data_IF_020104944473
#
_entry.id   IF_020104944473
#
_cell.length_a   1.000
_cell.length_b   1.000
_cell.length_c   1.000
_cell.angle_alpha   90.00
_cell.angle_beta   90.00
_cell.angle_gamma   90.00
#
_symmetry.space_group_name_H-M   'P 1'
#
loop_
_entity.id
_entity.type
_entity.pdbx_description
1 polymer ?
#
# COMPACT_ATOMS: atom_id res chain seq x y z
N UNK A 1 -41.70 41.62 22.66
CA UNK A 1 -40.58 42.51 22.55
C UNK A 1 -39.67 42.91 21.54
N UNK A 2 -40.04 43.73 20.17
CA UNK A 2 -39.32 43.92 19.04
C UNK A 2 -38.33 44.83 19.55
N UNK A 3 -36.85 44.57 18.88
CA UNK A 3 -35.92 45.63 18.67
C UNK A 3 -34.80 45.12 17.62
N UNK A 4 -35.31 45.51 16.31
CA UNK A 4 -34.21 46.21 15.32
C UNK A 4 -33.29 45.98 15.74
N UNK A 5 -32.65 46.17 14.02
CA UNK A 5 -31.17 46.10 13.50
C UNK A 5 -31.08 47.52 13.07
N UNK A 6 -29.40 48.43 13.03
CA UNK A 6 -29.45 48.81 11.77
C UNK A 6 -27.84 48.57 11.48
N UNK A 7 -28.40 48.23 9.76
CA UNK A 7 -27.05 48.38 9.32
C UNK A 7 -26.12 49.63 9.09
N UNK A 8 -24.80 49.40 8.99
CA UNK A 8 -24.24 50.72 8.57
C UNK A 8 -22.98 50.00 7.51
N UNK A 9 -23.07 50.55 6.54
CA UNK A 9 -22.13 50.69 5.24
C UNK A 9 -21.11 51.12 5.09
N UNK A 10 -19.63 51.00 4.85
CA UNK A 10 -18.96 51.73 3.69
C UNK A 10 -17.94 51.65 3.12
N UNK A 11 -17.65 51.64 1.88
CA UNK A 11 -16.64 51.11 1.10
C UNK A 11 -15.54 51.93 1.08
N UNK A 12 -14.48 51.98 0.70
CA UNK A 12 -13.15 52.66 -0.25
C UNK A 12 -11.98 51.64 -0.58
N UNK A 13 -12.41 51.37 -1.95
CA UNK A 13 -11.23 52.13 -2.82
C UNK A 13 -10.28 52.64 -2.83
N UNK A 14 -9.00 52.33 -3.46
CA UNK A 14 -7.63 52.76 -3.28
C UNK A 14 -7.13 52.34 -4.46
N UNK A 15 -6.51 52.39 -5.43
CA UNK A 15 -6.47 52.16 -6.62
C UNK A 15 -5.00 53.27 -6.40
N UNK A 16 -3.57 52.64 -7.37
CA UNK A 16 -2.60 53.21 -7.37
C UNK A 16 -1.72 52.30 -8.13
N UNK A 17 -1.15 52.12 -9.34
CA UNK A 17 -0.85 52.63 -10.26
C UNK A 17 0.95 52.77 -10.37
N UNK A 18 1.15 51.65 -11.56
CA UNK A 18 2.35 51.96 -12.25
C UNK A 18 3.92 52.15 -12.04
N UNK A 19 4.85 51.22 -12.18
CA UNK A 19 6.14 51.82 -12.57
C UNK A 19 6.79 50.88 -13.33
N UNK A 20 7.10 51.59 -14.53
CA UNK A 20 8.10 50.78 -15.61
C UNK A 20 9.27 50.95 -15.13
N UNK A 21 10.51 50.18 -15.58
CA UNK A 21 11.72 50.51 -15.91
C UNK A 21 12.50 49.50 -16.50
N UNK A 22 12.23 49.24 -17.53
CA UNK A 22 13.42 49.39 -18.80
C UNK A 22 15.16 48.93 -18.26
N UNK A 23 15.55 48.21 -18.74
CA UNK A 23 16.95 48.08 -18.96
C UNK A 23 17.44 46.84 -19.76
N UNK A 24 18.07 47.32 -21.14
CA UNK A 24 18.31 46.77 -22.35
C UNK A 24 19.72 46.51 -21.65
N UNK A 25 20.27 44.75 -21.92
CA UNK A 25 21.66 43.94 -21.84
C UNK A 25 21.45 42.91 -22.60
N UNK A 26 21.71 43.29 -23.29
CA UNK A 26 22.26 41.85 -24.21
C UNK A 26 23.45 41.68 -24.36
N UNK A 27 23.98 40.28 -23.96
CA UNK A 27 25.37 39.79 -25.01
C UNK A 27 24.98 37.83 -24.86
N UNK A 28 25.16 37.49 -25.56
CA UNK A 28 25.49 36.03 -25.75
C UNK A 28 26.87 35.57 -26.85
N UNK A 29 27.60 34.61 -26.78
CA UNK A 29 28.22 34.07 -26.01
C UNK A 29 29.42 33.18 -26.66
N UNK A 30 30.22 33.02 -26.82
CA UNK A 30 30.35 31.79 -28.00
C UNK A 30 30.62 29.92 -27.29
N UNK A 31 30.31 29.57 -28.26
CA UNK A 31 30.85 27.81 -28.52
C UNK A 31 32.35 27.60 -28.62
N UNK A 32 32.66 27.00 -28.27
CA UNK A 32 33.93 25.92 -28.88
C UNK A 32 33.77 24.41 -28.30
N UNK A 33 33.56 23.67 -28.53
CA UNK A 33 34.28 22.52 -29.11
C UNK A 33 35.54 22.14 -28.75
N UNK A 34 35.84 21.16 -28.13
CA UNK A 34 36.46 19.99 -28.83
C UNK A 34 35.94 19.12 -28.35
N UNK A 35 36.72 17.39 -29.32
CA UNK A 35 36.63 16.29 -29.48
C UNK A 35 37.36 15.17 -28.52
N UNK A 36 36.47 14.29 -28.36
CA UNK A 36 36.63 13.01 -28.09
C UNK A 36 38.61 12.63 -28.88
N UNK A 37 38.90 11.48 -27.89
CA UNK A 37 39.25 10.53 -29.16
C UNK A 37 38.91 9.02 -28.59
N UNK A 38 38.31 7.85 -29.27
CA UNK A 38 37.94 6.88 -29.40
C UNK A 38 39.22 6.23 -28.95
N UNK A 39 39.30 5.27 -27.93
CA UNK A 39 40.27 4.30 -27.95
C UNK A 39 39.52 2.66 -28.48
N UNK A 40 39.58 1.90 -29.65
CA UNK A 40 39.30 0.67 -30.17
C UNK A 40 39.32 -0.27 -29.47
N UNK A 41 38.82 -1.63 -29.54
CA UNK A 41 38.08 -3.19 -28.66
C UNK A 41 39.64 -3.80 -28.64
N UNK A 42 40.19 -4.38 -28.16
CA UNK A 42 41.16 -5.70 -28.18
C UNK A 42 40.09 -6.72 -27.92
N UNK A 43 40.47 -7.81 -28.94
CA UNK A 43 39.98 -9.55 -29.13
C UNK A 43 40.63 -10.36 -28.37
N UNK A 44 40.40 -11.35 -28.45
CA UNK A 44 40.47 -12.31 -27.04
C UNK A 44 41.35 -13.46 -27.14
N UNK A 45 41.92 -13.79 -25.90
CA UNK A 45 42.63 -14.41 -25.93
C UNK A 45 42.49 -15.66 -25.21
N UNK A 46 42.47 -16.55 -26.28
CA UNK A 46 42.18 -18.66 -26.45
C UNK A 46 42.92 -18.95 -25.34
N UNK A 47 42.64 -19.48 -24.43
CA UNK A 47 43.72 -20.91 -24.23
C UNK A 47 42.88 -21.90 -22.87
N UNK A 48 42.71 -23.09 -23.45
CA UNK A 48 42.88 -24.58 -23.38
C UNK A 48 42.47 -25.29 -21.74
N UNK A 49 41.35 -25.99 -22.54
CA UNK A 49 40.88 -27.67 -21.78
C UNK A 49 41.83 -27.99 -21.24
N UNK A 50 41.49 -28.11 -20.28
CA UNK A 50 41.85 -28.94 -18.96
C UNK A 50 41.26 -30.55 -18.49
N UNK A 51 40.88 -31.75 -18.95
CA UNK A 51 40.04 -32.44 -18.79
C UNK A 51 39.37 -32.72 -17.47
N UNK A 52 38.01 -33.22 -17.31
CA UNK A 52 37.77 -33.59 -16.08
C UNK A 52 37.82 -35.14 -15.25
N UNK A 53 38.03 -35.36 -14.22
CA UNK A 53 37.23 -36.82 -14.18
C UNK A 53 36.18 -37.12 -13.75
N UNK A 54 35.32 -38.47 -14.01
CA UNK A 54 34.36 -39.08 -13.58
C UNK A 54 33.95 -39.11 -12.31
N UNK A 55 32.73 -39.44 -12.02
CA UNK A 55 31.79 -39.82 -10.87
C UNK A 55 32.30 -41.05 -10.26
N UNK A 56 32.56 -41.30 -8.86
CA UNK A 56 32.55 -42.38 -8.15
C UNK A 56 31.21 -42.79 -7.67
N UNK A 57 30.08 -43.68 -7.85
CA UNK A 57 29.24 -44.16 -7.22
C UNK A 57 29.51 -44.51 -6.26
N UNK A 58 28.59 -43.90 -5.21
CA UNK A 58 28.44 -44.31 -3.29
C UNK A 58 27.01 -44.60 -3.13
N UNK A 59 26.59 -45.51 -2.78
CA UNK A 59 25.00 -46.03 -2.48
C UNK A 59 24.44 -45.40 -1.61
N UNK A 60 22.92 -45.10 -2.23
CA UNK A 60 22.29 -44.69 -1.15
C UNK A 60 21.99 -45.60 0.38
N UNK A 61 21.48 -44.96 1.10
CA UNK A 61 20.85 -46.03 2.44
C UNK A 61 19.44 -45.53 2.29
N UNK A 62 18.78 -46.95 2.22
CA UNK A 62 17.21 -46.97 2.49
C UNK A 62 16.49 -46.24 3.53
N UNK A 63 16.26 -45.51 3.65
CA UNK A 63 15.10 -44.79 4.83
C UNK A 63 14.08 -45.57 4.56
N UNK A 64 13.05 -45.97 5.63
CA UNK A 64 11.94 -46.64 6.25
C UNK A 64 11.32 -45.72 6.16
N UNK A 65 9.83 -45.48 5.53
CA UNK A 65 9.03 -44.82 5.52
C UNK A 65 8.16 -44.54 6.68
N UNK A 66 8.06 -43.69 7.85
CA UNK A 66 7.54 -43.40 8.74
C UNK A 66 6.20 -42.78 7.91
N UNK A 67 5.22 -43.51 7.61
CA UNK A 67 4.05 -42.65 7.19
C UNK A 67 3.19 -41.98 8.29
N UNK A 68 3.74 -40.89 8.85
CA UNK A 68 3.01 -39.75 9.53
C UNK A 68 1.66 -38.95 9.06
N UNK A 69 0.67 -39.62 9.40
CA UNK A 69 -0.85 -39.26 8.98
C UNK A 69 -0.69 -37.71 8.75
N UNK A 70 -0.84 -37.21 7.64
CA UNK A 70 -0.95 -35.42 8.26
C UNK A 70 -2.66 -35.57 8.35
N UNK A 71 -2.77 -34.50 9.43
CA UNK A 71 -3.71 -33.94 10.22
C UNK A 71 -4.45 -33.33 9.09
N UNK A 72 -6.35 -34.31 9.13
CA UNK A 72 -7.18 -33.58 8.84
C UNK A 72 -7.34 -31.81 8.63
N UNK A 73 -7.12 -31.53 7.14
CA UNK A 73 -7.50 -30.26 7.10
C UNK A 73 -8.41 -29.41 8.59
N UNK A 74 -8.31 -28.64 9.22
CA UNK A 74 -9.01 -28.01 10.39
C UNK A 74 -10.00 -27.36 9.21
N UNK A 75 -11.37 -27.29 9.35
CA UNK A 75 -12.55 -26.84 8.84
C UNK A 75 -11.74 -24.63 8.48
N UNK A 76 -11.53 -25.06 7.47
CA UNK A 76 -11.24 -22.96 7.55
C UNK A 76 -11.96 -22.48 7.98
N UNK A 77 -11.79 -21.32 8.62
CA UNK A 77 -13.19 -20.27 9.27
C UNK A 77 -13.98 -20.01 7.69
N UNK A 78 -13.49 -20.09 6.24
CA UNK A 78 -14.34 -19.84 5.52
C UNK A 78 -15.79 -20.39 5.16
N UNK A 79 -15.33 -21.84 5.65
CA UNK A 79 -16.82 -22.88 5.51
C UNK A 79 -17.60 -22.55 6.42
N UNK A 80 -17.36 -21.41 7.44
CA UNK A 80 -18.65 -20.99 8.51
C UNK A 80 -19.09 -19.81 8.02
N UNK A 81 -18.69 -19.02 7.26
CA UNK A 81 -19.14 -17.73 6.56
C UNK A 81 -20.30 -18.23 5.64
N UNK A 82 -21.51 -17.15 5.60
CA UNK A 82 -22.73 -17.53 4.78
C UNK A 82 -22.28 -17.67 2.97
N UNK A 83 -23.12 -17.62 2.01
CA UNK A 83 -22.74 -17.65 0.85
C UNK A 83 -22.94 -16.22 0.74
N UNK A 84 -22.57 -16.10 -0.67
CA UNK A 84 -22.67 -14.67 -1.43
C UNK A 84 -23.82 -14.58 -1.72
N UNK A 85 -24.55 -13.30 -1.01
CA UNK A 85 -25.85 -12.81 -2.08
C UNK A 85 -25.65 -13.02 -3.26
N UNK A 86 -27.29 -13.24 -3.74
CA UNK A 86 -27.61 -13.49 -4.72
C UNK A 86 -27.39 -11.96 -5.67
N UNK A 87 -26.66 -11.63 -6.97
CA UNK A 87 -26.10 -10.31 -7.43
C UNK A 87 -27.84 -9.76 -8.13
N UNK A 88 -28.25 -8.85 -7.49
CA UNK A 88 -28.75 -7.95 -8.03
C UNK A 88 -28.32 -6.43 -8.76
N UNK A 89 -28.41 -6.24 -10.50
CA UNK A 89 -28.55 -4.85 -10.25
C UNK A 89 -29.73 -3.86 -10.60
N UNK A 90 -30.06 -3.28 -9.46
CA UNK A 90 -30.70 -2.49 -9.51
C UNK A 90 -30.20 -0.69 -9.76
N UNK A 91 -29.27 -0.75 -10.27
CA UNK A 91 -28.66 0.82 -10.68
C UNK A 91 -28.73 1.27 -9.98
N UNK A 92 -28.22 1.34 -8.49
CA UNK A 92 -27.68 2.07 -7.75
C UNK A 92 -26.12 2.64 -7.63
N UNK A 93 -25.70 1.54 -8.25
CA UNK A 93 -23.59 1.47 -8.53
C UNK A 93 -23.80 1.88 -9.66
N UNK A 94 -23.32 2.85 -10.02
CA UNK A 94 -22.81 3.15 -11.71
C UNK A 94 -21.28 3.48 -11.66
N UNK A 95 -20.91 2.45 -12.61
CA UNK A 95 -19.36 2.26 -13.13
C UNK A 95 -18.73 3.48 -13.87
N UNK A 96 -17.85 3.95 -13.67
CA UNK A 96 -17.14 5.69 -13.91
C UNK A 96 -18.08 6.71 -13.03
N UNK A 97 -18.69 6.31 -11.99
CA UNK A 97 -19.15 7.24 -11.19
C UNK A 97 -18.93 6.87 -9.96
N UNK A 98 -19.39 5.47 -9.37
CA UNK A 98 -18.97 5.01 -7.92
C UNK A 98 -17.59 4.27 -7.73
N UNK A 99 -17.92 3.69 -8.86
CA UNK A 99 -16.80 2.60 -9.01
C UNK A 99 -16.10 2.60 -10.41
N UNK A 100 -14.77 1.87 -10.54
CA UNK A 100 -13.87 2.43 -11.70
C UNK A 100 -13.63 1.03 -12.26
N UNK A 101 -13.54 0.45 -13.80
CA UNK A 101 -12.80 -0.92 -14.00
C UNK A 101 -11.62 -1.21 -13.86
N UNK A 102 -10.56 -1.83 -14.18
CA UNK A 102 -8.91 -1.63 -13.93
C UNK A 102 -8.95 -2.44 -15.26
N UNK A 103 -7.95 -1.57 -16.20
CA UNK A 103 -7.71 -1.84 -17.50
C UNK A 103 -6.36 -2.35 -17.60
N UNK A 104 -5.67 -3.34 -17.90
CA UNK A 104 -6.06 -5.04 -18.12
C UNK A 104 -6.06 -5.16 -16.44
N UNK A 105 -7.26 -6.00 -16.49
CA UNK A 105 -7.33 -7.02 -15.07
C UNK A 105 -6.42 -7.27 -14.27
N UNK A 106 -5.95 -7.10 -13.20
CA UNK A 106 -4.69 -7.43 -12.15
C UNK A 106 -4.98 -8.76 -12.07
N UNK A 107 -3.42 -9.75 -11.47
CA UNK A 107 -4.18 -10.81 -11.11
C UNK A 107 -4.02 -10.70 -9.65
N UNK A 108 -4.74 -11.82 -9.13
CA UNK A 108 -4.90 -11.94 -7.34
C UNK A 108 -4.10 -12.71 -6.45
N UNK A 109 -3.77 -12.44 -5.55
CA UNK A 109 -2.68 -12.95 -4.60
C UNK A 109 -3.51 -14.74 -3.90
N UNK A 110 -4.75 -14.50 -4.12
CA UNK A 110 -5.38 -15.70 -3.59
C UNK A 110 -6.28 -16.44 -4.68
N UNK A 111 -5.43 -17.44 -5.50
CA UNK A 111 -5.78 -18.22 -6.42
C UNK A 111 -7.21 -18.89 -5.95
N UNK A 112 -8.62 -18.50 -6.61
CA UNK A 112 -9.82 -19.53 -6.37
C UNK A 112 -10.72 -18.61 -5.31
N UNK A 113 -10.10 -17.36 -5.03
CA UNK A 113 -11.66 -16.44 -4.00
C UNK A 113 -11.25 -15.42 -4.91
N UNK A 114 -12.29 -14.69 -4.25
CA UNK A 114 -12.95 -13.03 -4.93
C UNK A 114 -11.62 -12.41 -3.85
N UNK A 115 -10.82 -11.95 -4.09
CA UNK A 115 -10.24 -10.60 -3.07
C UNK A 115 -10.88 -9.64 -2.92
N UNK A 116 -10.88 -9.39 -2.39
CA UNK A 116 -11.04 -7.97 -1.15
C UNK A 116 -9.72 -7.11 -1.11
N UNK A 117 -9.19 -6.20 -2.14
CA UNK A 117 -7.55 -5.39 -1.20
C UNK A 117 -8.00 -4.10 -0.89
N UNK A 118 -7.69 -3.81 0.17
CA UNK A 118 -7.46 -2.31 0.72
C UNK A 118 -6.16 -1.59 0.10
N UNK A 119 -6.07 -0.55 -0.45
CA UNK A 119 -4.63 0.36 -0.65
C UNK A 119 -4.95 1.03 0.40
N UNK A 120 -3.62 0.79 1.22
CA UNK A 120 -4.31 1.68 2.56
C UNK A 120 -2.31 2.36 2.82
N UNK A 121 -2.64 3.15 3.94
CA UNK A 121 -1.26 3.83 4.66
C UNK A 121 -1.80 3.49 6.41
N UNK A 122 -0.33 3.13 6.66
CA UNK A 122 -0.68 4.07 8.31
C UNK A 122 -0.83 5.09 8.48
N UNK A 123 -0.08 6.05 7.65
CA UNK A 123 0.88 7.42 7.64
C UNK A 123 -1.09 8.24 7.30
N UNK A 124 -1.76 7.22 6.66
CA UNK A 124 -3.31 7.97 6.52
C UNK A 124 -4.17 8.37 7.18
N UNK A 125 -4.47 9.69 7.69
CA UNK A 125 -5.71 10.04 8.50
C UNK A 125 -6.93 9.65 7.72
N UNK A 126 -7.33 9.36 6.63
CA UNK A 126 -8.51 8.74 6.16
C UNK A 126 -8.43 7.14 6.10
N UNK A 127 -7.36 6.40 6.41
CA UNK A 127 -7.12 5.29 6.57
C UNK A 127 -7.42 4.61 8.17
N UNK A 128 -6.85 5.66 8.95
CA UNK A 128 -6.84 5.43 9.80
C UNK A 128 -8.46 5.69 10.75
N UNK A 129 -9.17 6.45 9.77
CA UNK A 129 -11.06 6.26 10.50
C UNK A 129 -11.46 5.30 9.64
N UNK A 130 -11.16 4.77 8.73
CA UNK A 130 -11.45 3.88 7.86
C UNK A 130 -11.29 2.58 8.47
N UNK A 131 -10.13 1.96 8.72
CA UNK A 131 -9.88 0.98 9.69
C UNK A 131 -10.88 -0.02 10.54
N UNK A 132 -11.19 0.47 11.51
CA UNK A 132 -12.60 -0.55 11.76
C UNK A 132 -13.75 -0.70 11.31
N UNK A 133 -13.81 -0.05 10.08
CA UNK A 133 -15.10 0.02 8.97
C UNK A 133 -14.61 -1.02 7.92
N UNK A 134 -13.26 -1.40 7.85
CA UNK A 134 -12.95 -2.74 7.26
C UNK A 134 -12.82 -3.53 7.69
N UNK A 135 -12.22 -3.70 8.86
CA UNK A 135 -12.31 -4.94 9.72
C UNK A 135 -13.56 -5.62 9.66
N UNK A 136 -14.55 -4.37 9.96
CA UNK A 136 -16.22 -5.37 9.85
C UNK A 136 -16.70 -5.51 8.27
N UNK A 137 -16.17 -4.95 6.97
CA UNK A 137 -16.00 -5.36 6.05
C UNK A 137 -15.54 -6.91 5.87
N UNK A 138 -14.32 -7.33 6.24
CA UNK A 138 -13.16 -8.53 6.60
C UNK A 138 -14.22 -9.46 6.95
N UNK A 139 -14.42 -9.63 8.18
CA UNK A 139 -15.75 -10.18 8.93
C UNK A 139 -17.03 -10.47 8.15
N UNK A 140 -17.34 -9.15 7.37
CA UNK A 140 -18.59 -9.73 6.80
C UNK A 140 -18.45 -10.04 5.09
N UNK A 141 -17.26 -10.30 4.36
CA UNK A 141 -17.23 -11.25 3.46
C UNK A 141 -17.54 -12.53 3.38
N UNK A 142 -18.53 -12.93 2.38
CA UNK A 142 -19.19 -14.29 2.27
C UNK A 142 -17.83 -15.24 2.37
N UNK A 143 -18.53 -16.66 2.06
CA UNK A 143 -17.81 -17.47 1.84
C UNK A 143 -16.82 -17.19 0.33
N UNK A 144 -15.63 -17.52 -0.28
CA UNK A 144 -14.91 -17.56 -1.29
C UNK A 144 -14.68 -16.89 -1.68
N UNK A 145 -15.05 -15.35 -0.60
CA UNK A 145 -14.21 -13.86 -0.47
C UNK A 145 -13.17 -13.69 0.55
N UNK A 146 -12.05 -12.75 -0.32
CA UNK A 146 -11.15 -12.74 1.39
C UNK A 146 -10.41 -11.02 1.01
N UNK A 147 -10.27 -10.55 2.31
CA UNK A 147 -9.71 -9.69 2.47
C UNK A 147 -8.33 -9.70 2.61
N UNK A 148 -7.26 -8.69 1.86
CA UNK A 148 -6.37 -8.16 1.52
C UNK A 148 -5.65 -6.99 1.91
N UNK A 149 -4.55 -6.62 2.17
CA UNK A 149 -3.99 -5.31 1.81
C UNK A 149 -2.81 -5.10 1.15
N UNK A 150 -2.66 -3.76 0.88
CA UNK A 150 -1.04 -3.45 -0.20
C UNK A 150 -0.87 -2.17 0.54
N UNK A 151 0.08 -1.78 1.35
CA UNK A 151 0.55 -1.13 1.73
C UNK A 151 0.93 0.29 0.45
N UNK A 152 0.49 1.39 0.62
CA UNK A 152 0.90 2.59 -0.23
C UNK A 152 2.32 3.73 0.53
N UNK A 153 3.23 3.62 -0.52
CA UNK A 153 4.34 4.64 -0.28
C UNK A 153 4.23 5.91 -1.02
N UNK A 154 3.03 6.13 -1.26
CA UNK A 154 2.84 7.81 -2.12
C UNK A 154 3.49 8.72 -1.49
N UNK A 155 3.47 8.91 -0.15
CA UNK A 155 4.25 10.66 0.46
C UNK A 155 5.60 9.93 1.11
N UNK A 156 6.42 10.10 0.71
CA UNK A 156 7.90 10.05 1.35
C UNK A 156 8.39 10.80 1.96
N UNK A 157 7.60 12.33 1.64
CA UNK A 157 7.64 13.55 2.67
C UNK A 157 6.77 13.56 4.14
N UNK A 158 5.73 11.79 4.09
CA UNK A 158 5.71 11.94 5.53
C UNK A 158 5.79 10.13 5.95
N UNK A 159 6.72 10.10 5.43
CA UNK A 159 7.70 8.83 6.12
C UNK A 159 6.58 7.30 5.58
N UNK A 160 5.49 7.39 4.96
CA UNK A 160 5.13 6.53 4.43
C UNK A 160 6.17 5.06 3.78
N UNK A 161 7.32 5.24 3.01
CA UNK A 161 7.84 4.23 2.64
C UNK A 161 8.08 3.30 3.89
N UNK A 162 8.56 4.17 5.13
CA UNK A 162 9.13 3.34 6.75
C UNK A 162 7.72 2.35 7.08
N UNK A 163 6.70 3.16 6.71
CA UNK A 163 5.12 2.40 7.35
C UNK A 163 4.29 1.37 6.36
N UNK A 164 5.11 1.45 5.22
CA UNK A 164 5.03 0.13 4.37
C UNK A 164 5.88 -0.89 4.61
N UNK A 165 7.22 -0.16 4.97
CA UNK A 165 8.14 -1.38 4.91
C UNK A 165 8.01 -2.35 6.66
N UNK A 166 7.35 -1.64 7.45
CA UNK A 166 6.54 -2.18 8.71
C UNK A 166 5.84 -3.01 8.33
N UNK A 167 4.65 -2.43 7.79
CA UNK A 167 3.48 -3.26 7.41
C UNK A 167 4.15 -5.02 6.80
N UNK A 168 4.92 -5.16 5.84
CA UNK A 168 5.47 -5.91 5.18
C UNK A 168 6.28 -7.14 5.52
N UNK A 169 7.19 -6.33 6.64
CA UNK A 169 7.54 -7.25 7.37
C UNK A 169 7.11 -7.77 8.95
N UNK A 170 6.05 -6.90 9.28
CA UNK A 170 4.87 -7.66 10.45
C UNK A 170 4.28 -9.05 9.55
N UNK A 171 3.87 -8.79 8.24
CA UNK A 171 3.26 -9.51 7.45
C UNK A 171 4.73 -10.74 7.53
N UNK A 172 5.50 -10.60 6.80
CA UNK A 172 6.25 -11.78 6.66
C UNK A 172 6.82 -12.56 8.27
N UNK A 173 6.12 -11.88 9.58
CA UNK A 173 6.86 -12.28 10.47
C UNK A 173 5.32 -12.86 11.51
N UNK A 174 4.59 -12.68 10.06
CA UNK A 174 3.30 -13.38 11.21
C UNK A 174 2.61 -12.51 12.53
N UNK A 175 3.08 -11.19 12.32
CA UNK A 175 2.55 -10.57 13.65
C UNK A 175 1.83 -9.24 12.93
N UNK A 176 1.51 -8.94 11.51
CA UNK A 176 0.61 -7.82 11.00
C UNK A 176 -0.92 -8.14 12.01
N UNK A 177 -1.87 -8.85 11.70
CA UNK A 177 -2.99 -9.25 11.56
C UNK A 177 -3.08 -8.24 13.45
N UNK A 178 -2.46 -9.04 14.37
CA UNK A 178 -2.27 -8.80 15.69
C UNK A 178 -1.93 -7.08 16.34
N UNK A 179 -1.64 -6.51 15.32
CA UNK A 179 -0.53 -5.59 14.91
C UNK A 179 -1.73 -4.34 14.44
N UNK A 180 -2.15 -4.56 13.45
CA UNK A 180 -2.74 -3.51 12.85
C UNK A 180 -3.44 -2.30 13.62
N UNK A 181 -4.14 -2.41 14.46
CA UNK A 181 -4.84 -1.14 14.95
C UNK A 181 -3.79 -0.67 15.86
N UNK A 182 -2.70 -1.28 16.37
CA UNK A 182 -2.22 -0.65 17.36
C UNK A 182 -1.02 -0.03 16.52
N UNK A 183 -0.76 -0.41 15.26
CA UNK A 183 0.38 0.83 14.67
C UNK A 183 -0.43 1.92 14.53
N UNK A 184 -1.71 1.84 13.59
CA UNK A 184 -2.53 3.00 13.50
C UNK A 184 -2.57 4.13 14.85
N UNK A 185 -3.08 3.28 16.12
CA UNK A 185 -3.14 3.98 17.48
C UNK A 185 -1.22 4.42 17.44
N UNK A 186 -0.51 3.55 17.30
CA UNK A 186 1.20 4.42 17.81
C UNK A 186 1.20 5.41 16.83
N UNK A 187 0.94 5.47 15.27
CA UNK A 187 0.70 6.86 14.70
C UNK A 187 -0.02 7.69 14.75
N UNK A 188 -1.37 8.04 14.75
CA UNK A 188 -1.97 8.79 15.05
C UNK A 188 -2.64 9.09 16.63
N UNK A 189 -2.31 8.53 17.64
CA UNK A 189 -2.63 8.48 19.26
C UNK A 189 -1.70 8.79 19.71
N UNK A 190 -0.78 7.71 19.77
CA UNK A 190 0.43 8.00 20.45
C UNK A 190 1.73 9.07 20.38
N UNK A 191 1.48 9.20 18.77
CA UNK A 191 2.63 9.78 18.10
C UNK A 191 3.81 8.90 18.61
N UNK A 192 4.08 7.79 18.13
CA UNK A 192 5.25 6.74 18.96
C UNK A 192 6.13 6.63 17.15
N UNK A 193 4.81 6.51 16.17
CA UNK A 193 5.68 5.78 14.84
C UNK A 193 4.75 7.10 13.88
N UNK A 194 4.48 8.15 14.57
CA UNK A 194 3.78 9.40 13.51
C UNK A 194 4.82 10.18 13.92
N UNK A 195 4.64 11.36 12.62
CA UNK A 195 5.32 12.23 12.31
C UNK A 195 5.27 13.43 12.77
N UNK A 196 3.70 13.92 13.49
CA UNK A 196 3.11 14.49 14.56
C UNK A 196 3.40 14.74 15.41
N UNK A 197 3.70 15.37 16.29
CA UNK A 197 4.06 15.61 17.82
C UNK A 197 2.35 15.90 18.33
N UNK A 198 2.13 14.93 19.34
CA UNK A 198 0.75 15.31 19.55
C UNK A 198 0.73 16.30 20.72
N UNK A 199 1.36 16.81 22.03
CA UNK A 199 1.55 17.79 22.25
C UNK A 199 0.84 19.13 21.44
N UNK A 200 1.91 19.28 20.48
CA UNK A 200 1.89 20.58 19.91
C UNK A 200 0.93 20.75 18.69
N UNK A 201 0.79 19.42 18.25
CA UNK A 201 -0.61 19.14 17.20
C UNK A 201 0.29 19.86 15.76
N UNK A 202 2.24 20.15 15.97
CA UNK A 202 2.94 20.18 14.95
C UNK A 202 3.47 19.23 14.32
N UNK A 203 4.08 19.29 13.21
CA UNK A 203 4.98 18.16 12.59
C UNK A 203 6.26 18.37 13.61
N UNK A 204 6.93 16.64 13.54
CA UNK A 204 8.10 16.56 14.26
C UNK A 204 9.57 17.10 13.00
N UNK A 205 10.49 17.65 13.37
CA UNK A 205 11.44 17.65 12.65
C UNK A 205 12.26 16.05 11.62
N UNK A 206 12.61 16.42 10.99
CA UNK A 206 12.61 14.65 10.09
C UNK A 206 13.61 14.17 10.89
N UNK A 207 14.43 14.82 11.24
CA UNK A 207 15.54 13.89 12.42
C UNK A 207 15.12 13.35 13.43
N UNK A 208 13.41 13.93 14.32
CA UNK A 208 13.10 13.26 14.81
C UNK A 208 11.99 12.42 14.64
N UNK A 209 12.10 12.17 13.22
CA UNK A 209 11.04 11.18 12.44
C UNK A 209 11.48 9.41 12.97
N UNK A 210 10.42 8.75 13.21
CA UNK A 210 10.38 7.30 13.29
C UNK A 210 11.33 6.64 13.00
N UNK A 211 12.37 5.54 12.90
CA UNK A 211 12.77 5.06 12.12
C UNK A 211 12.50 3.57 11.95
N UNK A 212 12.96 2.53 11.62
CA UNK A 212 13.25 1.24 11.26
C UNK A 212 13.40 0.33 12.59
N UNK A 213 14.08 0.93 13.80
CA UNK A 213 14.28 0.64 15.11
C UNK A 213 13.55 1.06 16.21
N UNK A 214 12.83 1.86 15.95
CA UNK A 214 11.70 2.53 16.46
C UNK A 214 10.92 1.68 16.23
N UNK A 215 10.20 1.44 14.75
CA UNK A 215 9.48 0.37 14.62
C UNK A 215 9.46 -1.47 15.45
N UNK A 216 11.12 -1.75 15.25
CA UNK A 216 11.25 -2.75 15.53
C UNK A 216 11.31 -2.76 17.20
N UNK A 217 11.50 -1.81 18.27
CA UNK A 217 10.97 -2.05 19.44
C UNK A 217 9.34 -1.53 19.78
N UNK A 218 8.66 -1.30 19.03
CA UNK A 218 7.38 -0.96 19.26
C UNK A 218 6.73 -2.68 18.85
N UNK A 219 7.55 -3.62 17.40
CA UNK A 219 6.78 -4.70 17.31
C UNK A 219 7.11 -5.57 18.18
N UNK A 220 8.21 -5.61 19.42
CA UNK A 220 8.90 -6.30 20.50
C UNK A 220 7.65 -6.81 20.75
N UNK A 221 6.79 -6.10 20.90
CA UNK A 221 5.58 -6.07 22.28
C UNK A 221 4.66 -7.12 22.01
N UNK A 222 4.94 -7.65 20.66
CA UNK A 222 4.34 -8.73 19.83
C UNK A 222 5.47 -10.28 19.88
N UNK A 223 6.14 -10.27 20.38
CA UNK A 223 7.26 -11.66 20.72
C UNK A 223 8.13 -11.45 19.42
N UNK A 224 8.21 -10.18 18.70
CA UNK A 224 9.29 -10.18 17.75
C UNK A 224 10.69 -9.78 18.09
N UNK A 225 11.79 -10.59 18.30
CA UNK A 225 13.20 -9.55 18.42
C UNK A 225 13.30 -8.33 17.57
N UNK A 226 13.90 -7.28 17.98
CA UNK A 226 14.11 -6.17 17.61
C UNK A 226 15.59 -6.42 16.04
N UNK A 227 16.15 -6.73 16.36
CA UNK A 227 17.38 -7.46 15.44
C UNK A 227 16.78 -8.12 14.18
N UNK A 228 15.77 -9.05 14.60
CA UNK A 228 15.08 -10.06 13.90
C UNK A 228 14.09 -9.40 13.03
N UNK A 229 13.25 -7.84 13.41
CA UNK A 229 12.50 -7.62 13.32
C UNK A 229 13.35 -6.30 12.28
N UNK A 230 14.78 -6.03 12.12
CA UNK A 230 15.39 -4.96 11.66
C UNK A 230 16.35 -5.77 10.43
N UNK A 231 16.49 -6.88 10.80
CA UNK A 231 17.53 -8.12 9.67
C UNK A 231 16.28 -8.57 8.27
N UNK A 232 15.15 -8.51 8.70
CA UNK A 232 14.04 -8.78 7.89
C UNK A 232 13.29 -7.35 6.97
N UNK A 233 13.18 -6.49 7.93
CA UNK A 233 12.60 -5.16 7.27
C UNK A 233 13.96 -4.96 6.21
N UNK A 234 15.41 -4.69 6.38
CA UNK A 234 16.40 -4.93 5.44
C UNK A 234 16.86 -6.12 4.24
N UNK A 235 16.01 -6.93 4.46
CA UNK A 235 16.40 -7.79 3.57
C UNK A 235 15.59 -7.61 1.79
N UNK A 236 16.43 -7.94 1.06
CA UNK A 236 16.23 -8.19 -0.28
C UNK A 236 14.72 -8.74 -0.53
N UNK A 237 14.09 -9.71 0.26
CA UNK A 237 12.70 -9.87 0.11
C UNK A 237 11.18 -8.90 0.34
N UNK A 238 11.70 -8.11 1.42
CA UNK A 238 10.97 -7.13 1.97
C UNK A 238 11.66 -5.84 0.85
N UNK A 239 12.35 -5.66 0.39
CA UNK A 239 12.62 -4.85 -0.68
C UNK A 239 11.73 -5.04 -2.05
N UNK A 240 12.24 -6.35 -2.39
CA UNK A 240 11.50 -6.60 -3.49
C UNK A 240 9.45 -6.81 -3.41
N UNK A 241 9.15 -7.21 -2.12
CA UNK A 241 7.72 -6.90 -1.76
C UNK A 241 7.66 -5.33 -1.73
N UNK A 242 8.13 -4.59 -1.35
CA UNK A 242 7.86 -2.88 -1.20
C UNK A 242 7.23 -2.69 -2.75
N UNK A 243 8.64 -2.70 -3.26
CA UNK A 243 8.89 -2.83 -5.18
C UNK A 243 7.42 -3.12 -5.91
N UNK A 244 7.09 -4.41 -5.43
CA UNK A 244 6.11 -5.27 -6.04
C UNK A 244 4.33 -4.49 -5.59
N UNK A 245 4.44 -3.76 -4.66
CA UNK A 245 3.38 -3.26 -3.83
C UNK A 245 3.17 -2.02 -4.77
N UNK A 246 4.49 -1.53 -4.90
CA UNK A 246 3.93 -0.19 -5.74
C UNK A 246 3.38 -0.28 -7.08
N UNK A 247 4.22 -1.32 -8.22
CA UNK A 247 3.72 -1.84 -8.98
C UNK A 247 2.35 -2.10 -9.09
N UNK A 248 1.91 -2.88 -8.36
CA UNK A 248 0.29 -3.23 -8.16
C UNK A 248 -0.38 -2.10 -8.45
N UNK A 249 -0.23 -0.88 -7.10
CA UNK A 249 -0.73 0.26 -6.47
C UNK A 249 -1.01 1.01 -8.01
N UNK A 250 -0.07 1.08 -8.80
CA UNK A 250 0.26 1.67 -9.99
C UNK A 250 -0.81 0.87 -11.20
N UNK A 251 -0.66 0.06 -11.24
CA UNK A 251 -1.46 -1.09 -12.18
C UNK A 251 -3.04 -0.98 -11.67
N UNK A 252 -3.14 -1.03 -10.72
CA UNK A 252 -4.54 -0.35 -10.13
C UNK A 252 -5.05 0.55 -10.53
N UNK A 253 -4.41 1.78 -11.22
CA UNK A 253 -4.58 3.06 -11.17
C UNK A 253 -4.78 4.28 -9.64
N UNK A 254 -4.35 3.42 -8.47
CA UNK A 254 -4.74 4.22 -7.66
C UNK A 254 -3.62 5.11 -6.99
N UNK A 255 -4.16 6.44 -6.58
CA UNK A 255 -3.92 7.47 -6.16
C UNK A 255 -4.17 8.07 -5.28
N UNK A 256 -4.66 7.93 -4.53
CA UNK A 256 -5.34 8.06 -3.14
C UNK A 256 -5.88 6.71 -2.08
N UNK A 257 -5.86 6.74 -0.81
CA UNK A 257 -5.81 6.04 0.36
C UNK A 257 -7.33 6.60 1.35
N UNK A 258 -7.46 5.56 1.58
CA UNK A 258 -7.85 3.77 1.27
C UNK A 258 -8.75 4.09 -0.08
N UNK A 259 -8.00 3.31 -0.73
CA UNK A 259 -9.12 2.72 -1.88
C UNK A 259 -9.09 1.39 -2.15
N UNK A 260 -10.61 0.19 -2.13
CA UNK A 260 -10.92 -0.78 -2.46
C UNK A 260 -10.82 -1.18 -3.92
N UNK A 261 -10.06 -2.10 -4.15
CA UNK A 261 -9.86 -3.17 -5.07
C UNK A 261 -10.54 -4.41 -4.96
N UNK A 262 -11.85 -4.80 -5.97
CA UNK A 262 -12.38 -6.02 -6.18
C UNK A 262 -11.65 -6.76 -7.35
N UNK A 263 -11.06 -8.11 -6.40
CA UNK A 263 -10.83 -9.14 -7.64
C UNK A 263 -9.83 -8.71 -8.71
N UNK A 264 -8.77 -7.57 -8.38
CA UNK A 264 -8.02 -7.18 -9.53
C UNK A 264 -8.74 -6.45 -10.81
N UNK A 265 -10.15 -6.07 -10.86
CA UNK A 265 -11.36 -5.71 -11.89
C UNK A 265 -11.81 -4.27 -11.51
N UNK A 266 -12.00 -4.06 -10.24
CA UNK A 266 -12.43 -2.40 -9.68
C UNK A 266 -12.09 -2.35 -8.80
N UNK A 267 -12.42 -0.64 -8.66
CA UNK A 267 -11.75 -0.13 -7.65
C UNK A 267 -12.59 0.97 -7.01
N UNK A 268 -12.45 1.53 -5.97
CA UNK A 268 -13.52 2.40 -5.25
C UNK A 268 -12.55 2.82 -4.03
N UNK A 269 -13.73 4.25 -3.86
CA UNK A 269 -13.01 4.94 -2.63
C UNK A 269 -14.12 5.16 -2.08
N UNK A 270 -13.95 5.19 -0.49
CA UNK A 270 -15.44 6.17 0.27
C UNK A 270 -15.97 7.18 0.00
N UNK A 271 -14.84 7.81 -0.89
CA UNK A 271 -15.51 9.59 -1.57
C UNK A 271 -16.06 9.04 -3.03
N UNK A 272 -16.48 7.87 -3.68
CA UNK A 272 -16.50 8.06 -4.87
C UNK A 272 -17.49 7.21 -4.58
N UNK A 273 -18.07 5.98 -3.60
CA UNK A 273 -18.76 5.35 -3.10
C UNK A 273 -20.25 6.32 -2.22
N UNK A 274 -19.53 7.88 -1.85
CA UNK A 274 -20.72 8.57 -1.16
C UNK A 274 -20.06 8.34 0.25
N UNK A 275 -19.59 7.64 1.28
CA UNK A 275 -18.76 7.44 2.66
C UNK A 275 -18.88 6.34 2.88
N UNK A 276 -18.21 5.88 3.86
CA UNK A 276 -17.60 4.88 4.29
C UNK A 276 -18.70 3.70 4.53
N UNK A 277 -20.23 3.64 4.73
CA UNK A 277 -21.12 2.83 4.57
C UNK A 277 -21.44 2.24 2.97
N UNK A 278 -21.39 3.15 2.49
CA UNK A 278 -21.59 3.01 1.16
C UNK A 278 -20.28 2.62 0.54
N UNK A 279 -19.09 2.39 0.68
CA UNK A 279 -17.87 1.79 0.57
C UNK A 279 -18.45 0.21 0.50
N UNK A 280 -18.87 -0.02 2.01
CA UNK A 280 -18.80 -1.34 2.45
C UNK A 280 -19.95 -2.09 1.45
N UNK A 281 -21.12 -1.22 1.14
CA UNK A 281 -22.35 -1.76 0.56
C UNK A 281 -21.98 -1.96 -0.67
N UNK A 282 -21.62 -0.78 -1.43
CA UNK A 282 -20.69 -1.09 -2.90
C UNK A 282 -19.79 -2.33 -3.15
N UNK A 283 -18.90 -2.75 -2.12
CA UNK A 283 -17.70 -3.54 -2.26
C UNK A 283 -18.48 -4.99 -1.97
N UNK A 284 -19.23 -4.99 -1.21
CA UNK A 284 -20.21 -6.66 -1.36
C UNK A 284 -21.09 -6.32 -1.73
N UNK A 285 -21.56 -5.55 -3.35
CA UNK A 285 -22.61 -5.97 -4.43
C UNK A 285 -21.19 -5.94 -5.16
N UNK A 286 -20.26 -5.69 -5.59
CA UNK A 286 -19.15 -6.15 -6.64
C UNK A 286 -18.98 -7.39 -6.31
N UNK A 287 -18.49 -7.84 -4.85
CA UNK A 287 -18.16 -9.35 -4.76
C UNK A 287 -19.40 -10.45 -5.12
N UNK A 288 -20.09 -9.87 -5.07
CA UNK A 288 -21.57 -10.69 -5.31
C UNK A 288 -21.70 -10.53 -6.77
N UNK A 289 -21.59 -9.55 -7.47
CA UNK A 289 -21.03 -9.60 -9.00
C UNK A 289 -19.66 -10.47 -9.45
N UNK A 290 -18.83 -10.13 -8.74
CA UNK A 290 -17.58 -11.20 -9.29
C UNK A 290 -18.17 -13.12 -9.07
N UNK A 291 -18.75 -13.29 -8.00
CA UNK A 291 -19.49 -14.41 -7.30
C UNK A 291 -20.62 -15.49 -8.12
N UNK A 292 -21.14 -14.38 -9.37
CA UNK A 292 -22.10 -14.73 -10.07
C UNK A 292 -21.62 -14.46 -11.73
N UNK A 293 -19.83 -14.35 -12.04
CA UNK A 293 -19.37 -13.87 -13.13
C UNK A 293 -19.84 -13.60 -13.91
N UNK A 294 -20.28 -12.31 -13.48
CA UNK A 294 -20.64 -10.88 -14.14
C UNK A 294 -19.97 -9.76 -14.19
#
# INVERSE_FOLDING_TARGET
MRMRLPLLCAALIGLAACGSGNNDGATAPPAASTAAPAATPAAPSTAAATAAPAPSTTAAPSASGSTASAPAPAASDDDKRPAAKPFVDDGKWVEGKHYFRIDPVQPTSTPGKIEVTEVFSYGCPACFQFHGVVDELAKSLPKGAVMTYTPASFRPDENWPLLQRAYLTAQALGVDKQSHDAVFDAVFKSGELGIMDQQSGKPKAQSAWPTIDDVARFYARYGVKADEFVATANSFTINTKMKRADELIRAYEVDSTPTIVVNGKYRLTPITAGGYPQAVELTQWLVSKEAAGK
#
